data_IF_488818747437
#
_entry.id   IF_488818747437
#
_cell.length_a   1.000
_cell.length_b   1.000
_cell.length_c   1.000
_cell.angle_alpha   90.00
_cell.angle_beta   90.00
_cell.angle_gamma   90.00
#
_symmetry.space_group_name_H-M   'P 1'
#
loop_
_entity.id
_entity.type
_entity.pdbx_description
1 polymer ?
#
# COMPACT_ATOMS: atom_id res chain seq x y z
N UNK A 1 21.68 -6.17 -62.38
CA UNK A 1 22.67 -6.01 -61.17
C UNK A 1 21.22 -6.15 -60.07
N UNK A 2 20.84 -7.43 -59.84
CA UNK A 2 21.42 -8.60 -58.99
C UNK A 2 21.31 -8.11 -57.88
N UNK A 3 19.96 -8.45 -56.93
CA UNK A 3 19.82 -10.28 -56.29
C UNK A 3 21.06 -10.24 -55.35
N UNK A 4 20.29 -10.27 -54.21
CA UNK A 4 19.25 -11.26 -53.20
C UNK A 4 20.52 -12.65 -52.29
N UNK A 5 19.31 -12.36 -51.20
CA UNK A 5 19.39 -14.02 -50.44
C UNK A 5 21.10 -13.73 -49.45
N UNK A 6 20.90 -14.65 -48.59
CA UNK A 6 20.13 -14.47 -47.35
C UNK A 6 21.05 -15.23 -46.65
N UNK A 7 20.44 -15.35 -45.37
CA UNK A 7 21.21 -16.66 -43.89
C UNK A 7 22.60 -16.99 -43.95
N UNK A 8 22.90 -18.49 -42.81
CA UNK A 8 22.15 -18.26 -41.42
C UNK A 8 23.22 -19.42 -40.99
N UNK A 9 23.20 -19.30 -39.62
CA UNK A 9 23.34 -21.04 -39.30
C UNK A 9 24.93 -21.51 -39.10
N UNK A 10 25.57 -20.89 -37.69
CA UNK A 10 26.29 -21.56 -37.12
C UNK A 10 26.77 -23.13 -36.87
N UNK A 11 28.16 -23.25 -36.25
CA UNK A 11 28.24 -24.13 -35.61
C UNK A 11 29.24 -25.21 -36.03
N UNK A 12 30.43 -26.27 -35.12
CA UNK A 12 31.23 -27.05 -35.17
C UNK A 12 31.94 -27.74 -36.37
N UNK A 13 33.22 -28.43 -36.06
CA UNK A 13 33.74 -28.67 -34.76
C UNK A 13 35.32 -28.42 -35.02
N UNK A 14 36.84 -29.05 -34.72
CA UNK A 14 36.97 -30.23 -33.54
C UNK A 14 37.98 -30.35 -32.62
N UNK A 15 38.95 -31.06 -32.15
CA UNK A 15 39.88 -30.84 -30.70
C UNK A 15 41.13 -31.47 -31.54
N UNK A 16 42.35 -30.91 -31.35
CA UNK A 16 43.48 -31.57 -30.84
C UNK A 16 44.22 -31.14 -29.67
N UNK A 17 45.49 -31.57 -29.24
CA UNK A 17 45.77 -31.13 -27.95
C UNK A 17 47.15 -31.98 -27.81
N UNK A 18 48.10 -31.50 -26.67
CA UNK A 18 49.08 -31.95 -26.05
C UNK A 18 50.54 -31.66 -27.52
N UNK A 19 51.74 -31.12 -26.70
CA UNK A 19 52.58 -31.35 -26.08
C UNK A 19 53.11 -30.06 -25.43
N UNK A 20 53.54 -29.84 -24.84
CA UNK A 20 54.66 -29.71 -23.37
C UNK A 20 55.79 -29.57 -23.84
N UNK A 21 55.91 -27.96 -22.92
CA UNK A 21 57.46 -27.95 -22.57
C UNK A 21 57.74 -27.22 -21.55
N UNK A 22 58.90 -27.35 -20.67
CA UNK A 22 58.85 -26.77 -18.99
C UNK A 22 60.28 -26.06 -18.54
N UNK A 23 59.94 -25.05 -18.38
CA UNK A 23 61.03 -24.31 -17.45
C UNK A 23 60.65 -24.07 -16.12
N UNK A 24 60.74 -23.07 -15.29
CA UNK A 24 60.87 -22.81 -14.11
C UNK A 24 60.43 -21.76 -13.25
N UNK A 25 59.32 -21.59 -12.11
CA UNK A 25 58.96 -20.96 -11.40
C UNK A 25 60.06 -19.48 -11.03
N UNK A 26 60.03 -18.74 -10.53
CA UNK A 26 59.77 -18.41 -9.13
C UNK A 26 58.33 -18.23 -8.60
N UNK A 27 58.35 -18.37 -7.54
CA UNK A 27 57.38 -17.50 -6.02
C UNK A 27 56.65 -15.97 -6.82
N UNK A 28 55.45 -15.40 -6.72
CA UNK A 28 55.30 -13.94 -6.78
C UNK A 28 54.24 -13.93 -6.18
N UNK A 29 53.93 -13.21 -4.90
CA UNK A 29 53.17 -13.36 -3.62
C UNK A 29 51.68 -12.93 -4.15
N UNK A 30 50.68 -14.03 -3.54
CA UNK A 30 49.49 -13.29 -3.24
C UNK A 30 49.03 -12.20 -2.87
N UNK A 31 48.86 -11.56 -3.94
CA UNK A 31 47.86 -9.92 -4.09
C UNK A 31 46.77 -10.35 -3.48
N UNK A 32 46.55 -10.22 -2.22
CA UNK A 32 45.40 -9.97 -1.69
C UNK A 32 44.51 -8.29 -1.28
N UNK A 33 43.64 -8.33 -1.97
CA UNK A 33 43.26 -7.31 -2.00
C UNK A 33 43.20 -6.81 -0.74
N UNK A 34 42.35 -5.29 -0.36
CA UNK A 34 42.32 -5.04 1.03
C UNK A 34 41.10 -5.33 1.52
N UNK A 35 40.77 -6.07 2.28
CA UNK A 35 39.37 -6.26 2.86
C UNK A 35 39.30 -4.91 3.99
N UNK A 36 38.34 -4.02 3.84
CA UNK A 36 37.99 -3.46 5.06
C UNK A 36 36.40 -3.90 5.58
N UNK A 37 36.46 -5.12 6.45
CA UNK A 37 35.64 -5.32 7.08
C UNK A 37 34.97 -4.52 8.39
N UNK A 38 35.36 -3.46 9.13
CA UNK A 38 35.47 -3.35 10.39
C UNK A 38 34.76 -2.05 10.58
N UNK A 39 34.01 -1.55 9.86
CA UNK A 39 33.02 -0.45 9.71
C UNK A 39 31.54 -0.46 9.68
N UNK A 40 31.45 -1.57 8.91
CA UNK A 40 30.65 -1.67 8.40
C UNK A 40 29.02 -2.53 9.35
N UNK A 41 30.10 -3.23 9.64
CA UNK A 41 29.19 -3.77 11.46
C UNK A 41 28.75 -2.99 12.14
N UNK A 42 29.54 -2.08 12.85
CA UNK A 42 28.65 -0.91 13.74
C UNK A 42 27.74 0.00 13.15
N UNK A 43 27.51 0.27 12.43
CA UNK A 43 26.59 1.33 11.58
C UNK A 43 25.35 -0.04 11.67
N UNK A 44 25.39 -0.99 10.65
CA UNK A 44 23.95 -2.12 10.84
C UNK A 44 23.71 -2.28 12.31
N UNK A 45 24.43 -2.78 13.28
CA UNK A 45 24.12 -2.17 14.63
C UNK A 45 23.13 -0.81 14.88
N UNK A 46 23.96 0.31 14.91
CA UNK A 46 23.40 1.17 15.53
C UNK A 46 22.14 1.29 14.48
N UNK A 47 21.81 1.45 13.33
CA UNK A 47 20.39 1.05 12.37
C UNK A 47 19.13 0.39 13.16
N UNK A 48 19.80 -0.77 14.09
CA UNK A 48 19.23 -1.71 14.11
C UNK A 48 18.26 -0.97 15.68
N UNK A 49 19.04 -0.41 16.40
CA UNK A 49 18.88 -0.22 17.48
C UNK A 49 18.08 1.67 18.02
N UNK A 50 18.32 2.00 16.37
CA UNK A 50 17.46 3.22 16.26
C UNK A 50 16.19 2.85 15.86
N UNK A 51 15.91 1.67 15.27
CA UNK A 51 14.76 0.69 14.88
C UNK A 51 13.66 0.53 15.99
N UNK A 52 14.73 -0.15 17.22
CA UNK A 52 13.98 -0.43 18.08
C UNK A 52 13.45 0.44 18.89
N UNK A 53 14.29 1.37 18.58
CA UNK A 53 13.46 2.39 19.81
C UNK A 53 12.24 3.41 19.02
N UNK A 54 12.74 3.22 17.44
CA UNK A 54 10.99 3.28 17.07
C UNK A 54 10.04 2.68 17.38
N UNK A 55 10.02 0.99 16.93
CA UNK A 55 8.93 0.47 17.34
C UNK A 55 8.35 0.71 18.86
N UNK A 56 9.17 1.00 19.78
CA UNK A 56 8.99 1.02 21.28
C UNK A 56 8.21 2.24 20.80
N UNK A 57 8.66 4.04 20.57
CA UNK A 57 7.18 4.50 20.13
C UNK A 57 6.35 4.01 19.45
N UNK A 58 6.20 3.44 18.33
CA UNK A 58 5.10 3.02 17.56
C UNK A 58 3.95 2.22 18.54
N UNK A 59 4.66 1.58 19.20
CA UNK A 59 3.49 0.45 20.10
C UNK A 59 3.16 1.51 21.35
N UNK A 60 3.74 2.46 21.61
CA UNK A 60 3.36 3.51 22.44
C UNK A 60 1.72 4.02 22.07
N UNK A 61 2.07 4.75 20.61
CA UNK A 61 0.70 5.44 19.95
C UNK A 61 -0.23 4.30 19.51
N UNK A 62 0.05 3.01 19.17
CA UNK A 62 -0.91 2.12 18.84
C UNK A 62 -2.05 1.78 20.22
N UNK A 63 -1.03 1.91 21.74
CA UNK A 63 -2.05 2.09 22.95
C UNK A 63 -2.92 3.23 22.67
N UNK A 64 -3.03 4.50 22.49
CA UNK A 64 -3.79 5.58 22.37
C UNK A 64 -5.06 5.41 21.57
N UNK A 65 -4.97 4.05 20.16
CA UNK A 65 -5.61 4.39 18.85
C UNK A 65 -6.65 4.06 19.41
N UNK A 66 -8.16 4.14 19.13
CA UNK A 66 -9.56 3.96 19.00
C UNK A 66 -10.06 3.06 18.64
N UNK A 67 -10.22 3.02 17.45
CA UNK A 67 -10.62 2.62 15.87
C UNK A 67 -9.89 1.06 15.79
N UNK A 68 -10.77 0.01 16.25
CA UNK A 68 -10.10 -1.26 15.91
C UNK A 68 -9.60 -1.49 14.05
N UNK A 69 -9.92 -0.83 13.27
CA UNK A 69 -9.39 -0.88 11.83
C UNK A 69 -7.74 -0.02 12.12
N UNK A 70 -7.58 0.49 12.58
CA UNK A 70 -6.57 1.69 12.18
C UNK A 70 -5.87 0.51 13.38
N UNK A 71 -5.87 0.15 14.22
CA UNK A 71 -4.63 -0.83 14.65
C UNK A 71 -4.60 -2.00 14.46
N UNK A 72 -5.44 -2.71 13.46
CA UNK A 72 -5.37 -3.50 13.00
C UNK A 72 -3.99 -2.93 11.54
N UNK A 73 -4.43 -1.80 11.01
CA UNK A 73 -3.77 -1.04 9.46
C UNK A 73 -2.14 -1.02 10.28
N UNK A 74 -2.19 -0.62 11.26
CA UNK A 74 -0.53 0.19 12.26
C UNK A 74 0.17 -1.46 12.20
N UNK A 75 -0.97 -2.08 12.99
CA UNK A 75 -0.03 -3.87 12.92
C UNK A 75 0.47 -4.42 11.94
N UNK A 76 -0.45 -4.30 10.93
CA UNK A 76 0.02 -4.65 9.86
C UNK A 76 1.06 -4.12 8.70
N UNK A 77 1.14 -2.58 9.32
CA UNK A 77 2.51 -1.58 8.82
C UNK A 77 3.67 -2.11 9.33
N UNK A 78 3.54 -2.14 10.56
CA UNK A 78 4.91 -2.49 11.87
C UNK A 78 5.23 -3.45 11.63
N UNK A 79 4.52 -4.63 10.84
CA UNK A 79 4.78 -6.27 10.64
C UNK A 79 5.84 -5.87 9.65
N UNK A 80 5.60 -5.06 8.63
CA UNK A 80 6.02 -4.73 7.12
C UNK A 80 7.57 -4.22 7.64
N UNK A 81 7.49 -3.54 8.10
CA UNK A 81 8.72 -2.32 8.42
C UNK A 81 9.83 -3.09 9.86
N UNK A 82 9.04 -4.43 10.54
CA UNK A 82 9.92 -4.90 11.46
C UNK A 82 10.80 -6.14 10.20
N UNK A 83 9.89 -6.50 9.28
CA UNK A 83 10.76 -7.67 8.40
C UNK A 83 11.80 -6.82 7.42
N UNK A 84 11.74 -5.38 7.01
CA UNK A 84 12.47 -4.60 6.47
C UNK A 84 13.74 -4.71 7.24
N UNK A 85 13.89 -4.54 8.13
CA UNK A 85 14.94 -4.53 9.69
C UNK A 85 15.45 -5.80 9.47
N UNK A 86 15.15 -6.78 9.17
CA UNK A 86 15.46 -8.19 9.10
C UNK A 86 16.71 -8.21 8.26
N UNK A 87 16.53 -7.11 7.12
CA UNK A 87 17.22 -7.28 5.89
C UNK A 87 19.06 -6.97 6.38
N UNK A 88 20.01 -8.16 6.17
CA UNK A 88 21.24 -8.24 5.71
C UNK A 88 21.72 -6.53 4.91
N UNK A 89 20.92 -6.03 3.93
CA UNK A 89 21.43 -4.89 3.63
C UNK A 89 21.19 -3.24 4.48
N UNK A 90 22.57 -2.89 4.19
CA UNK A 90 22.74 -1.78 4.74
C UNK A 90 21.96 -0.47 4.55
N UNK A 91 21.75 -0.52 3.26
CA UNK A 91 20.69 0.60 2.70
C UNK A 91 19.59 0.30 2.73
N UNK A 92 19.07 -0.90 3.14
CA UNK A 92 17.36 -1.01 3.46
C UNK A 92 17.55 -0.75 4.66
N UNK A 93 18.00 -1.12 5.55
CA UNK A 93 18.30 -0.44 7.09
C UNK A 93 18.09 1.10 7.12
N UNK A 94 18.91 2.03 6.49
CA UNK A 94 18.89 3.50 6.26
C UNK A 94 17.66 3.91 5.75
N UNK A 95 17.11 3.20 4.56
CA UNK A 95 15.66 3.48 4.26
C UNK A 95 14.51 3.44 4.87
N UNK A 96 14.64 2.39 5.36
CA UNK A 96 13.67 2.15 6.41
C UNK A 96 13.61 3.11 8.05
N UNK A 97 14.59 3.35 8.24
CA UNK A 97 15.01 4.29 9.37
C UNK A 97 14.49 5.37 9.16
N UNK A 98 14.77 5.88 7.64
CA UNK A 98 14.08 7.16 7.33
C UNK A 98 12.26 7.13 6.75
N UNK A 99 11.98 6.50 6.24
CA UNK A 99 10.63 5.91 6.34
C UNK A 99 9.92 5.73 7.85
N UNK A 100 10.27 4.89 8.69
CA UNK A 100 9.73 4.68 10.43
C UNK A 100 9.63 5.82 10.60
N UNK A 101 10.44 7.00 10.81
CA UNK A 101 10.89 8.26 11.30
C UNK A 101 9.27 8.99 10.62
N UNK A 102 9.25 8.93 9.66
CA UNK A 102 7.81 9.38 8.62
C UNK A 102 6.25 8.89 9.65
N UNK A 103 6.69 7.74 9.49
CA UNK A 103 5.43 6.64 9.98
C UNK A 103 5.07 7.16 11.03
N UNK A 104 5.94 7.48 12.68
CA UNK A 104 5.87 8.43 13.75
C UNK A 104 5.43 9.36 13.72
N UNK A 105 5.38 10.36 12.96
CA UNK A 105 4.76 11.61 12.61
C UNK A 105 3.62 11.26 12.15
N UNK A 106 2.83 10.41 11.66
CA UNK A 106 1.90 10.21 11.13
C UNK A 106 1.04 9.97 12.10
N UNK A 107 1.55 8.52 12.68
CA UNK A 107 1.04 7.69 13.67
C UNK A 107 1.21 8.56 15.36
N UNK A 108 1.65 9.93 15.16
CA UNK A 108 1.38 10.74 16.83
C UNK A 108 0.04 11.83 16.17
N UNK A 109 0.39 11.55 14.80
CA UNK A 109 -0.99 12.43 14.33
C UNK A 109 -2.32 11.86 14.47
N UNK A 110 -2.39 10.53 14.31
CA UNK A 110 -3.62 9.82 13.93
C UNK A 110 -3.69 9.59 15.63
N UNK A 111 -2.87 9.30 16.56
CA UNK A 111 -2.97 9.60 17.82
C UNK A 111 -3.79 10.42 18.39
N UNK A 112 -3.78 11.73 18.26
CA UNK A 112 -4.40 12.98 18.83
C UNK A 112 -5.42 12.94 18.17
N UNK A 113 -5.74 13.06 16.63
CA UNK A 113 -6.66 13.62 15.92
C UNK A 113 -7.80 12.55 15.64
N UNK A 114 -7.79 11.60 16.31
CA UNK A 114 -8.62 11.07 16.24
C UNK A 114 -10.40 11.59 16.23
N UNK A 115 -11.11 11.31 15.66
CA UNK A 115 -12.60 11.81 15.18
C UNK A 115 -13.42 11.01 16.09
N UNK A 116 -13.35 11.06 17.31
CA UNK A 116 -14.03 9.69 18.48
C UNK A 116 -15.55 10.02 18.37
N UNK A 117 -16.53 10.84 17.84
CA UNK A 117 -17.48 11.04 17.98
C UNK A 117 -18.18 10.21 16.75
N UNK A 118 -17.48 10.56 15.56
CA UNK A 118 -17.41 9.45 14.20
C UNK A 118 -17.35 8.03 14.48
N UNK A 119 -16.36 7.35 15.26
CA UNK A 119 -16.46 6.41 16.07
C UNK A 119 -17.18 5.57 16.61
N UNK A 120 -17.54 6.57 18.06
CA UNK A 120 -18.82 6.66 18.52
C UNK A 120 -19.87 6.15 17.45
N UNK A 121 -20.18 6.97 16.66
CA UNK A 121 -21.82 6.61 15.84
C UNK A 121 -21.57 5.26 15.34
N UNK A 122 -20.32 4.96 14.29
CA UNK A 122 -20.00 3.78 13.87
C UNK A 122 -20.12 2.47 14.70
N UNK A 123 -19.38 2.09 15.76
CA UNK A 123 -18.94 1.20 16.96
C UNK A 123 -19.70 1.50 18.14
N UNK A 124 -20.62 2.35 18.56
CA UNK A 124 -21.23 2.18 19.99
C UNK A 124 -22.75 2.09 19.44
N UNK A 125 -23.20 2.57 18.55
CA UNK A 125 -24.97 2.49 17.79
C UNK A 125 -25.49 1.06 17.34
N UNK A 126 -24.71 0.16 17.61
CA UNK A 126 -25.40 -1.24 17.14
C UNK A 126 -26.75 -1.46 17.60
N UNK A 127 -27.14 -1.11 17.85
CA UNK A 127 -28.97 -0.95 18.53
C UNK A 127 -29.74 0.22 17.78
N UNK A 128 -29.14 1.97 17.81
CA UNK A 128 -29.59 2.83 17.57
C UNK A 128 -29.28 3.06 16.23
N UNK A 129 -28.96 2.44 14.94
CA UNK A 129 -28.97 3.13 13.27
C UNK A 129 -30.02 2.47 12.79
N UNK A 130 -31.27 3.40 13.04
CA UNK A 130 -32.83 2.90 12.46
C UNK A 130 -32.63 2.85 11.09
N UNK A 131 -32.26 1.76 10.63
CA UNK A 131 -32.23 1.66 9.13
C UNK A 131 -30.93 2.88 8.10
N UNK A 132 -30.76 2.36 6.88
CA UNK A 132 -29.61 3.56 5.90
C UNK A 132 -30.14 4.34 6.27
N UNK A 133 -29.27 5.95 6.46
CA UNK A 133 -29.47 7.30 6.45
C UNK A 133 -29.06 7.49 5.09
N UNK A 134 -30.03 8.57 4.53
CA UNK A 134 -29.67 8.90 3.39
C UNK A 134 -29.77 10.85 3.40
N UNK A 135 -29.01 11.35 2.84
CA UNK A 135 -28.54 12.85 3.16
C UNK A 135 -29.20 13.02 1.53
N UNK A 136 -29.77 14.45 1.33
CA UNK A 136 -29.90 14.42 -0.27
C UNK A 136 -29.83 16.12 -0.72
N UNK A 137 -28.88 16.26 -1.36
CA UNK A 137 -28.68 18.38 -1.62
C UNK A 137 -28.69 18.49 -3.00
N UNK A 138 -29.55 19.51 -3.60
CA UNK A 138 -29.26 20.05 -4.99
C UNK A 138 -28.18 20.60 -5.31
N UNK A 139 -27.45 20.76 -5.82
CA UNK A 139 -26.46 21.79 -6.20
C UNK A 139 -26.51 23.36 -6.58
N UNK A 140 -26.15 24.41 -6.14
CA UNK A 140 -26.40 25.42 -7.25
C UNK A 140 -26.46 25.44 -8.17
N UNK A 141 -26.05 24.96 -8.92
CA UNK A 141 -26.30 24.73 -10.75
C UNK A 141 -27.76 24.64 -10.83
N UNK A 142 -28.84 23.90 -10.02
CA UNK A 142 -30.08 23.68 -9.89
C UNK A 142 -30.49 22.67 -10.99
N UNK A 143 -29.12 22.02 -11.40
CA UNK A 143 -29.53 20.78 -12.50
C UNK A 143 -28.94 19.23 -11.95
N UNK A 144 -28.07 19.61 -10.81
CA UNK A 144 -27.15 18.36 -10.36
C UNK A 144 -27.87 18.25 -8.78
N UNK A 145 -28.27 16.99 -8.53
CA UNK A 145 -28.82 16.57 -7.32
C UNK A 145 -27.82 15.53 -7.23
N UNK A 146 -27.36 15.66 -5.81
CA UNK A 146 -26.52 14.32 -5.15
C UNK A 146 -27.19 13.75 -4.15
N UNK A 147 -27.50 12.51 -4.06
CA UNK A 147 -27.50 11.98 -2.57
C UNK A 147 -26.54 10.82 -1.67
N UNK A 148 -26.31 10.98 -0.81
CA UNK A 148 -25.62 10.27 -0.15
C UNK A 148 -26.49 9.27 0.64
N UNK A 149 -26.39 7.70 0.83
CA UNK A 149 -26.70 6.57 1.35
C UNK A 149 -25.47 5.76 2.37
N UNK A 150 -26.05 5.86 3.38
CA UNK A 150 -25.32 5.77 4.72
C UNK A 150 -25.95 3.89 4.84
N UNK A 151 -24.76 2.97 4.93
CA UNK A 151 -25.43 1.59 4.95
C UNK A 151 -24.68 1.03 6.56
N UNK A 152 -25.48 0.32 7.21
CA UNK A 152 -25.14 -0.16 8.55
C UNK A 152 -24.02 -0.74 9.22
N UNK A 153 -22.89 -1.08 7.91
CA UNK A 153 -21.58 -1.25 7.60
C UNK A 153 -20.12 -0.41 7.54
N UNK A 154 -21.00 1.05 7.54
CA UNK A 154 -20.16 2.27 7.32
C UNK A 154 -19.62 2.25 5.81
N UNK A 155 -20.41 1.40 4.58
CA UNK A 155 -20.19 1.73 3.64
C UNK A 155 -20.65 2.97 3.27
N UNK A 156 -20.95 3.95 2.21
CA UNK A 156 -21.39 4.57 1.45
C UNK A 156 -21.96 4.56 0.10
N UNK A 157 -22.79 4.61 -0.05
CA UNK A 157 -23.22 5.21 -1.48
C UNK A 157 -23.38 6.49 -2.35
N UNK A 158 -22.48 6.75 -3.05
CA UNK A 158 -23.22 8.24 -3.67
C UNK A 158 -23.86 8.13 -5.13
N UNK A 159 -25.08 8.46 -4.81
CA UNK A 159 -25.60 8.87 -6.19
C UNK A 159 -25.67 10.14 -6.92
N UNK A 160 -25.31 9.87 -7.98
CA UNK A 160 -25.33 12.10 -8.52
C UNK A 160 -26.52 11.74 -9.73
N UNK A 161 -27.31 12.91 -10.55
CA UNK A 161 -27.89 12.21 -11.16
C UNK A 161 -27.78 14.45 -11.93
N UNK A 162 -27.77 14.85 -13.34
CA UNK A 162 -27.80 15.69 -13.50
C UNK A 162 -29.11 15.77 -14.69
N UNK A 163 -29.93 17.16 -14.59
CA UNK A 163 -31.34 16.86 -15.03
C UNK A 163 -30.94 18.08 -16.53
N UNK A 164 -31.18 18.31 -17.32
CA UNK A 164 -31.08 19.88 -18.13
C UNK A 164 -32.57 20.29 -18.14
N UNK A 165 -33.59 19.76 -17.30
CA UNK A 165 -34.63 20.46 -17.50
C UNK A 165 -34.97 21.00 -15.87
N UNK A 166 -35.03 21.87 -15.09
CA UNK A 166 -34.81 21.49 -13.02
C UNK A 166 -36.21 21.65 -12.81
N UNK A 167 -37.81 21.48 -13.60
CA UNK A 167 -38.69 21.86 -13.72
C UNK A 167 -39.06 19.77 -13.38
N UNK A 168 -38.53 19.59 -13.61
CA UNK A 168 -38.94 17.87 -14.27
C UNK A 168 -38.77 17.24 -12.32
N UNK A 169 -38.28 17.74 -11.70
CA UNK A 169 -38.48 17.80 -10.05
C UNK A 169 -37.39 15.83 -10.03
N UNK A 170 -37.64 15.53 -8.66
CA UNK A 170 -37.56 14.08 -8.46
C UNK A 170 -38.53 13.34 -7.89
N UNK A 171 -38.60 12.15 -7.89
CA UNK A 171 -39.44 11.30 -7.68
C UNK A 171 -39.19 10.29 -6.07
N UNK A 172 -39.36 10.52 -5.06
CA UNK A 172 -39.81 9.96 -3.69
C UNK A 172 -39.81 8.29 -4.12
N UNK A 173 -38.81 7.68 -3.74
CA UNK A 173 -38.72 6.45 -3.85
C UNK A 173 -38.71 5.37 -5.11
N UNK A 174 -37.49 6.32 -6.41
CA UNK A 174 -37.86 5.55 -7.50
C UNK A 174 -37.15 4.45 -7.52
N UNK A 175 -36.29 4.02 -7.07
CA UNK A 175 -35.72 2.74 -6.71
C UNK A 175 -36.65 1.25 -5.95
N UNK A 176 -37.51 1.76 -5.21
CA UNK A 176 -38.96 0.94 -4.59
C UNK A 176 -40.04 1.05 -6.23
N UNK A 177 -40.10 1.91 -6.94
CA UNK A 177 -41.21 2.34 -7.86
C UNK A 177 -40.49 1.18 -8.93
N UNK A 178 -39.14 0.98 -9.40
CA UNK A 178 -38.79 0.16 -10.10
C UNK A 178 -38.48 -1.20 -9.57
N UNK A 179 -38.46 -1.41 -8.39
CA UNK A 179 -38.94 -2.57 -7.99
C UNK A 179 -39.87 -3.30 -8.04
N UNK A 180 -40.58 -2.42 -7.56
CA UNK A 180 -42.57 -2.52 -8.27
C UNK A 180 -42.72 -2.51 -9.40
N UNK A 181 -42.67 -2.40 -10.50
CA UNK A 181 -42.52 -2.21 -12.22
C UNK A 181 -41.58 -3.36 -12.20
N UNK A 182 -40.67 -3.75 -12.11
CA UNK A 182 -40.04 -4.99 -12.26
C UNK A 182 -40.54 -6.21 -12.25
N UNK A 183 -41.91 -6.15 -11.55
CA UNK A 183 -42.81 -7.21 -11.63
C UNK A 183 -44.11 -7.27 -12.60
N UNK A 184 -43.20 -6.92 -14.05
CA UNK A 184 -44.49 -6.65 -14.91
C UNK A 184 -44.31 -8.75 -15.38
N UNK A 185 -45.32 -9.11 -15.16
CA UNK A 185 -46.04 -10.48 -15.56
C UNK A 185 -44.78 -10.73 -16.80
N UNK A 186 -44.44 -11.63 -17.26
CA UNK A 186 -43.90 -12.15 -18.52
C UNK A 186 -44.73 -13.49 -19.00
N UNK A 187 -45.89 -12.18 -19.85
CA UNK A 187 -46.53 -13.16 -20.83
C UNK A 187 -46.13 -13.38 -21.96
#
# INVERSE_FOLDING_TARGET
>A
MAEEHEESFRSTDESTKIEEDAEKQPDVAKIQSPQTPTITFNEQEILSEQFQNYLRIAEAFMKTLKRPKDIEICTNLLRKVQRLNDSKHIEVKRNNNAFFRYCLKVLKWTSDNQPLELYQQWYRNKELVEGPSESRTWLEDNKSYMALKSLKDGTNIIYAAVCDEPSAGWQDGGLNILAKRGACSRN
#
